data_IF_475217411097
#
_entry.id   IF_475217411097
#
_cell.length_a   1.000
_cell.length_b   1.000
_cell.length_c   1.000
_cell.angle_alpha   90.00
_cell.angle_beta   90.00
_cell.angle_gamma   90.00
#
_symmetry.space_group_name_H-M   'P 1'
#
loop_
_entity.id
_entity.type
_entity.pdbx_description
1 polymer ?
#
# COMPACT_ATOMS: atom_id res chain seq x y z
N UNK A 1 -4.22 5.69 7.95
CA UNK A 1 -3.20 6.23 7.00
C UNK A 1 -4.00 6.48 6.05
N UNK A 2 -3.32 7.82 5.04
CA UNK A 2 -3.91 8.80 3.94
C UNK A 2 -3.18 7.60 2.82
N UNK A 3 -4.52 7.50 1.72
CA UNK A 3 -3.78 6.81 0.61
C UNK A 3 -3.63 7.72 -0.81
N UNK A 4 -3.22 7.41 -1.33
CA UNK A 4 -3.20 8.55 -2.86
C UNK A 4 -4.78 9.11 -3.31
N UNK A 5 -5.61 8.47 -3.28
CA UNK A 5 -6.81 8.56 -3.27
C UNK A 5 -7.94 9.76 -2.95
N UNK A 6 -6.28 10.34 -1.24
CA UNK A 6 -6.95 10.61 0.01
C UNK A 6 -7.74 9.97 0.64
N UNK A 7 -8.45 9.02 0.78
CA UNK A 7 -8.77 8.32 1.32
C UNK A 7 -8.10 7.90 2.42
N UNK A 8 -8.88 7.45 3.23
CA UNK A 8 -8.10 6.82 4.96
C UNK A 8 -8.24 5.19 4.94
N UNK A 9 -7.18 3.96 5.22
CA UNK A 9 -7.02 3.49 5.50
C UNK A 9 -6.61 3.07 6.80
N UNK A 10 -7.31 2.07 7.65
CA UNK A 10 -6.53 0.98 9.21
C UNK A 10 -5.79 0.75 9.04
N UNK A 11 -4.47 0.74 9.76
CA UNK A 11 -3.67 -0.17 9.84
C UNK A 11 -3.44 -0.76 11.39
N UNK A 12 -3.50 -2.02 11.55
CA UNK A 12 -3.47 -2.66 13.16
C UNK A 12 -1.91 -3.04 12.45
N UNK A 13 -0.88 -2.22 13.12
CA UNK A 13 0.21 -2.34 13.55
C UNK A 13 0.54 -3.06 14.12
N UNK A 14 1.68 -3.90 13.64
CA UNK A 14 3.04 -5.07 14.29
C UNK A 14 3.34 -4.17 15.28
N UNK A 15 3.95 -5.16 16.13
CA UNK A 15 4.45 -4.70 17.24
C UNK A 15 5.96 -3.97 17.02
N UNK A 16 5.96 -4.30 16.30
CA UNK A 16 8.12 -4.27 16.23
C UNK A 16 8.36 -3.34 14.87
N UNK A 17 7.00 -3.09 14.07
CA UNK A 17 7.09 -1.89 12.92
C UNK A 17 6.79 -0.34 14.00
N UNK A 18 8.15 0.36 12.63
CA UNK A 18 8.76 1.27 13.09
C UNK A 18 8.69 2.20 11.37
N UNK A 19 7.33 3.22 11.68
CA UNK A 19 7.27 4.19 10.77
C UNK A 19 7.90 5.43 10.98
N UNK A 20 9.15 5.76 10.22
CA UNK A 20 9.44 6.27 10.20
C UNK A 20 9.88 7.64 9.34
N UNK A 21 9.09 7.77 8.04
CA UNK A 21 8.79 8.53 6.78
C UNK A 21 7.63 8.42 6.48
N UNK A 22 7.32 9.70 5.96
CA UNK A 22 5.68 10.18 5.42
C UNK A 22 5.21 9.10 4.27
N UNK A 23 5.88 8.05 3.54
CA UNK A 23 5.37 6.84 2.78
C UNK A 23 6.16 5.95 3.44
N UNK A 24 5.00 4.91 3.25
CA UNK A 24 5.11 3.79 4.07
C UNK A 24 4.84 2.40 3.25
N UNK A 25 5.23 1.52 2.49
CA UNK A 25 4.41 0.44 2.20
C UNK A 25 4.44 -0.97 3.07
N UNK A 26 2.88 -1.10 3.38
CA UNK A 26 2.51 -1.82 4.25
C UNK A 26 1.92 -3.40 3.23
N UNK A 27 2.71 -4.28 3.87
CA UNK A 27 1.58 -5.75 3.22
C UNK A 27 1.09 -6.44 4.55
N UNK A 28 0.23 -7.25 4.04
CA UNK A 28 -1.02 -7.79 4.92
C UNK A 28 -2.22 -8.39 4.64
N UNK A 29 -2.83 -8.31 5.59
CA UNK A 29 -4.21 -9.08 5.08
C UNK A 29 -5.42 -8.28 5.18
N UNK A 30 -6.10 -8.06 4.58
CA UNK A 30 -7.21 -7.19 4.52
C UNK A 30 -8.40 -8.02 5.32
N UNK A 31 -8.34 -7.06 6.67
CA UNK A 31 -10.39 -7.56 7.19
C UNK A 31 -11.32 -7.59 6.35
N UNK A 32 -12.48 -7.83 7.15
CA UNK A 32 -13.96 -7.89 6.82
C UNK A 32 -14.27 -6.31 7.07
N UNK A 33 -13.77 -5.65 8.01
CA UNK A 33 -13.98 -4.30 7.93
C UNK A 33 -13.21 -2.89 7.35
N UNK A 34 -12.55 -3.93 6.22
CA UNK A 34 -11.45 -2.83 5.42
C UNK A 34 -10.09 -2.31 5.78
N UNK A 35 -9.44 -2.81 7.14
CA UNK A 35 -8.81 -2.73 7.60
C UNK A 35 -7.52 -3.30 7.29
N UNK A 36 -6.53 -2.96 7.30
CA UNK A 36 -5.06 -4.44 7.38
C UNK A 36 -4.56 -4.56 8.34
N UNK A 37 -4.50 -5.98 8.86
CA UNK A 37 -3.32 -6.41 8.96
C UNK A 37 -2.32 -6.48 8.62
N UNK A 38 -1.17 -5.90 9.31
CA UNK A 38 0.18 -5.74 8.72
C UNK A 38 1.02 -7.01 8.98
N UNK A 39 1.56 -7.18 8.20
CA UNK A 39 2.89 -8.64 8.90
C UNK A 39 4.28 -7.82 8.32
N UNK A 40 4.22 -6.77 7.08
CA UNK A 40 5.57 -6.50 7.08
C UNK A 40 5.50 -5.04 6.45
N UNK A 41 6.24 -4.15 6.92
CA UNK A 41 6.65 -2.16 6.57
C UNK A 41 7.77 -2.33 6.14
N UNK A 42 7.54 -1.37 4.92
CA UNK A 42 9.19 -0.60 4.40
C UNK A 42 8.99 0.85 4.48
N UNK A 43 9.51 1.62 4.81
CA UNK A 43 9.75 3.17 4.41
C UNK A 43 10.16 3.54 3.24
N UNK A 44 9.39 4.40 2.49
CA UNK A 44 9.72 4.64 1.64
C UNK A 44 10.45 5.90 1.02
N UNK A 45 10.55 6.68 2.26
CA UNK A 45 11.25 8.32 2.49
C UNK A 45 10.20 9.40 2.42
N UNK A 46 10.23 9.95 2.21
CA UNK A 46 9.48 11.79 2.33
C UNK A 46 9.30 12.18 0.63
N UNK A 47 10.40 11.77 -0.21
CA UNK A 47 9.84 12.62 -2.14
C UNK A 47 9.11 11.28 -2.83
N UNK A 48 8.60 10.48 -1.94
CA UNK A 48 7.68 9.18 -3.12
C UNK A 48 6.77 9.89 -3.77
N UNK A 49 6.46 9.44 -5.20
CA UNK A 49 5.55 10.36 -5.80
C UNK A 49 4.31 9.01 -6.09
N UNK A 50 3.79 9.29 -4.77
CA UNK A 50 2.63 8.39 -4.41
C UNK A 50 1.50 8.66 -6.00
N UNK A 51 1.68 9.70 -6.77
CA UNK A 51 0.31 9.68 -7.35
C UNK A 51 0.99 9.04 -8.73
N UNK A 52 1.92 8.80 -9.41
CA UNK A 52 2.87 8.23 -10.30
C UNK A 52 2.55 6.91 -9.81
N UNK A 53 3.02 6.67 -8.79
CA UNK A 53 2.32 5.07 -8.21
C UNK A 53 1.01 4.50 -8.61
N UNK A 54 0.50 5.36 -7.93
CA UNK A 54 -1.57 5.40 -8.24
C UNK A 54 -1.46 5.12 -9.59
N UNK A 55 -1.37 5.95 -10.17
CA UNK A 55 -1.18 5.87 -11.94
C UNK A 55 -1.07 4.10 -12.54
N UNK A 56 0.15 3.64 -11.97
CA UNK A 56 0.80 2.41 -12.59
C UNK A 56 -0.38 1.38 -12.04
N UNK A 57 -0.41 1.41 -10.61
CA UNK A 57 -1.38 0.43 -10.12
C UNK A 57 -2.95 0.23 -10.64
N UNK A 58 -3.61 1.59 -11.22
CA UNK A 58 -4.57 1.69 -12.06
C UNK A 58 -4.44 1.02 -13.32
N UNK A 59 -3.36 0.84 -13.99
CA UNK A 59 -2.95 0.92 -15.41
C UNK A 59 -2.65 -0.56 -15.39
N UNK A 60 -2.16 -0.93 -14.45
CA UNK A 60 -1.53 -2.86 -13.91
C UNK A 60 -3.08 -3.46 -13.91
N UNK A 61 -3.94 -3.19 -13.50
CA UNK A 61 -5.44 -3.97 -13.34
C UNK A 61 -6.11 -3.68 -15.16
N UNK A 62 -6.02 -3.23 -15.64
CA UNK A 62 -6.18 -2.65 -17.24
C UNK A 62 -5.21 -3.70 -18.16
N UNK A 63 -4.26 -3.68 -17.82
CA UNK A 63 -3.55 -5.26 -18.41
C UNK A 63 -2.64 -6.12 -17.72
N UNK A 64 -4.06 -6.73 -17.69
CA UNK A 64 -3.48 -8.01 -16.68
C UNK A 64 -2.85 -9.57 -17.25
N UNK A 65 -3.15 -9.37 -18.65
CA UNK A 65 -1.73 -10.24 -19.64
C UNK A 65 -0.52 -9.65 -18.95
N UNK A 66 -0.25 -8.37 -18.68
CA UNK A 66 1.23 -8.00 -18.44
C UNK A 66 1.71 -7.98 -16.25
N UNK A 67 0.64 -7.64 -16.20
CA UNK A 67 0.99 -7.58 -14.99
C UNK A 67 -0.12 -8.71 -13.71
N UNK A 68 -0.85 -9.50 -14.10
CA UNK A 68 -1.08 -10.19 -13.87
C UNK A 68 -0.28 -11.90 -13.26
N UNK A 69 -0.71 -12.08 -12.51
CA UNK A 69 0.07 -13.93 -12.44
C UNK A 69 0.05 -14.88 -12.97
N UNK A 70 1.04 -14.83 -13.42
CA UNK A 70 1.38 -16.17 -14.59
C UNK A 70 0.21 -17.12 -13.42
N UNK A 71 -1.18 -18.03 -13.99
CA UNK A 71 -2.04 -18.59 -13.42
C UNK A 71 -0.80 -20.00 -13.27
#
# INVERSE_FOLDING_TARGET
MIASDKGHVEVVMNVMSQYGTQYVEVIGFVRSNGSIDEEVSTNFGNDFDIETYNELITKMQQFPTVFGNDT
#
